data_IF_158092021514
#
_entry.id   IF_158092021514
#
_cell.length_a   1.000
_cell.length_b   1.000
_cell.length_c   1.000
_cell.angle_alpha   90.00
_cell.angle_beta   90.00
_cell.angle_gamma   90.00
#
_symmetry.space_group_name_H-M   'P 1'
#
loop_
_entity.id
_entity.type
_entity.pdbx_description
1 polymer ?
#
# COMPACT_ATOMS: atom_id res chain seq x y z
N UNK A 1 13.34 -13.16 -6.79
CA UNK A 1 12.22 -11.78 -6.25
C UNK A 1 11.62 -12.12 -5.07
N UNK A 2 11.27 -10.59 -3.74
CA UNK A 2 10.56 -11.12 -2.58
C UNK A 2 10.40 -9.92 -2.28
N UNK A 3 8.87 -10.00 -2.18
CA UNK A 3 7.83 -8.86 -1.87
C UNK A 3 7.14 -8.68 -0.79
N UNK A 4 6.40 -7.71 -0.73
CA UNK A 4 5.34 -7.94 0.63
C UNK A 4 5.09 -6.55 1.05
N UNK A 5 3.53 -6.50 1.81
CA UNK A 5 2.93 -5.66 2.32
C UNK A 5 3.17 -5.99 3.67
N UNK A 6 3.44 -4.66 4.27
CA UNK A 6 3.07 -4.47 5.81
C UNK A 6 1.75 -3.67 6.17
N UNK A 7 0.85 -3.61 6.08
CA UNK A 7 -0.30 -3.31 6.04
C UNK A 7 -0.55 -2.36 7.72
N UNK A 8 0.56 -2.99 8.84
CA UNK A 8 0.18 -2.30 10.18
C UNK A 8 1.25 -1.30 9.75
N UNK A 9 2.38 -1.43 9.20
CA UNK A 9 2.98 -0.42 8.87
C UNK A 9 3.51 0.86 7.99
N UNK A 10 2.08 0.07 6.84
CA UNK A 10 2.31 0.78 5.67
C UNK A 10 3.29 0.95 4.81
N UNK A 11 3.63 -0.31 4.88
CA UNK A 11 5.13 0.14 4.43
C UNK A 11 4.86 -1.07 3.34
N UNK A 12 5.14 -0.81 1.92
CA UNK A 12 5.75 -2.20 0.85
C UNK A 12 7.25 -2.16 0.89
N UNK A 13 7.75 -3.15 0.64
CA UNK A 13 8.82 -3.50 -0.01
C UNK A 13 9.23 -4.26 -1.14
N UNK A 14 10.46 -4.37 -1.72
CA UNK A 14 10.42 -5.06 -2.67
C UNK A 14 11.94 -5.37 -3.18
N UNK A 15 12.19 -6.74 -3.17
CA UNK A 15 13.66 -6.90 -3.53
C UNK A 15 13.84 -7.77 -4.90
N UNK A 16 14.30 -7.52 -5.61
CA UNK A 16 15.12 -8.41 -6.97
C UNK A 16 16.27 -8.52 -7.26
N UNK A 17 16.61 -9.66 -7.89
CA UNK A 17 17.85 -9.44 -8.85
C UNK A 17 17.71 -9.52 -10.27
N UNK A 18 17.86 -8.30 -10.65
CA UNK A 18 17.29 -8.12 -11.92
C UNK A 18 18.94 -8.38 -12.91
N UNK A 19 18.35 -9.12 -13.71
CA UNK A 19 19.07 -9.81 -15.21
C UNK A 19 19.35 -8.65 -16.06
N UNK A 20 18.92 -7.32 -16.26
CA UNK A 20 18.80 -6.35 -17.01
C UNK A 20 18.16 -5.31 -16.53
N UNK A 21 19.14 -4.26 -17.54
CA UNK A 21 17.97 -2.61 -16.86
C UNK A 21 17.02 -2.87 -17.51
N UNK A 22 15.43 -2.09 -16.85
CA UNK A 22 14.26 -1.74 -17.69
C UNK A 22 14.61 -1.09 -18.70
N UNK A 23 13.49 -1.11 -19.33
CA UNK A 23 14.01 -0.18 -21.20
C UNK A 23 12.88 1.17 -20.47
N UNK A 24 12.82 1.82 -21.15
CA UNK A 24 11.56 3.09 -21.07
C UNK A 24 10.35 2.41 -21.31
N UNK A 25 10.10 1.75 -21.94
CA UNK A 25 8.39 1.42 -22.13
C UNK A 25 8.03 -0.01 -21.12
N UNK A 26 9.23 -0.78 -20.70
CA UNK A 26 9.52 -1.87 -19.72
C UNK A 26 9.70 -1.78 -18.31
N UNK A 27 8.86 -0.68 -17.90
CA UNK A 27 9.21 -0.39 -16.58
C UNK A 27 8.41 -1.61 -15.29
N UNK A 28 8.96 -1.71 -13.94
CA UNK A 28 8.69 -2.88 -13.21
C UNK A 28 7.11 -2.15 -12.21
N UNK A 29 6.39 -2.66 -12.71
CA UNK A 29 4.56 -2.06 -12.21
C UNK A 29 3.97 -2.57 -11.00
N UNK A 30 3.85 -1.94 -10.52
CA UNK A 30 3.54 -2.28 -8.90
C UNK A 30 2.25 -2.04 -8.63
N UNK A 31 1.31 -2.29 -8.54
CA UNK A 31 -0.08 -1.97 -8.09
C UNK A 31 -0.29 -1.49 -6.71
N UNK A 32 -0.43 -0.24 -6.19
CA UNK A 32 -0.50 0.51 -4.61
C UNK A 32 -2.08 1.02 -4.63
N UNK A 33 -2.35 0.60 -3.29
CA UNK A 33 -3.69 0.20 -2.87
C UNK A 33 -4.09 1.76 -2.42
N UNK A 34 -4.45 2.55 -2.86
CA UNK A 34 -4.49 4.19 -2.77
C UNK A 34 -4.60 4.50 -1.35
N UNK A 35 -5.68 3.43 -1.08
CA UNK A 35 -6.13 3.95 0.76
C UNK A 35 -4.60 3.68 1.51
N UNK A 36 -3.89 3.06 1.52
CA UNK A 36 -2.58 2.77 2.52
C UNK A 36 -1.80 3.48 1.88
N UNK A 37 -1.27 3.75 0.63
CA UNK A 37 -0.35 4.20 -0.31
C UNK A 37 -0.80 5.38 -0.80
N UNK A 38 -1.48 6.89 -0.74
CA UNK A 38 -1.95 7.64 -1.38
C UNK A 38 -1.08 8.71 -2.43
N UNK A 39 -1.22 8.90 -3.54
CA UNK A 39 -0.01 9.08 -4.62
C UNK A 39 0.97 10.61 -3.93
N UNK A 40 0.32 11.07 -3.35
CA UNK A 40 0.48 12.50 -2.98
C UNK A 40 0.97 12.92 -1.73
N UNK A 41 1.17 11.77 -0.84
CA UNK A 41 1.40 11.36 0.57
C UNK A 41 2.28 10.68 0.70
N UNK A 42 2.55 9.57 0.01
CA UNK A 42 3.40 8.38 0.15
C UNK A 42 5.11 8.83 -0.30
N UNK A 43 6.14 7.93 0.63
CA UNK A 43 7.39 8.15 0.24
C UNK A 43 7.82 7.07 -0.60
N UNK A 44 8.14 7.49 -1.34
CA UNK A 44 9.14 6.12 -2.46
C UNK A 44 10.67 6.23 -2.26
N UNK A 45 11.67 5.11 -2.08
CA UNK A 45 12.37 4.79 -1.57
C UNK A 45 12.82 3.78 -2.27
N UNK A 46 14.22 4.06 -3.59
CA UNK A 46 14.39 2.87 -4.42
C UNK A 46 16.19 3.04 -4.06
N UNK A 47 16.51 1.33 -4.64
CA UNK A 47 18.27 1.45 -4.81
C UNK A 47 18.75 2.45 -6.22
N UNK A 48 17.97 2.84 -6.49
CA UNK A 48 18.07 3.77 -8.31
C UNK A 48 17.34 3.27 -9.28
N UNK A 49 17.84 4.21 -10.40
CA UNK A 49 16.73 4.66 -11.33
C UNK A 49 15.71 6.00 -11.42
N UNK A 50 14.71 5.73 -12.14
CA UNK A 50 13.53 6.68 -11.38
C UNK A 50 12.16 6.09 -11.42
N UNK A 51 11.58 6.37 -10.50
CA UNK A 51 10.37 5.96 -10.62
C UNK A 51 9.03 7.14 -10.35
N UNK A 52 7.68 7.01 -10.71
CA UNK A 52 6.40 7.39 -10.99
C UNK A 52 5.19 6.48 -10.45
N UNK A 53 4.04 7.21 -9.60
CA UNK A 53 3.40 7.06 -9.17
C UNK A 53 1.95 7.80 -10.37
N UNK A 54 1.26 7.38 -10.63
CA UNK A 54 0.07 7.48 -11.36
C UNK A 54 -1.24 6.69 -11.70
N UNK A 55 -2.26 6.86 -11.91
CA UNK A 55 -3.73 6.63 -12.12
C UNK A 55 -3.59 6.18 -13.64
N UNK A 56 -4.44 4.72 -13.69
CA UNK A 56 -4.30 3.85 -15.66
C UNK A 56 -6.23 3.66 -15.41
N UNK A 57 -6.76 3.48 -16.92
CA UNK A 57 -7.53 3.08 -16.78
C UNK A 57 -7.41 2.12 -17.10
N UNK A 58 -7.54 0.53 -16.48
CA UNK A 58 -7.15 -0.46 -16.80
C UNK A 58 -8.44 -1.28 -16.51
N UNK A 59 -9.22 -2.41 -17.38
CA UNK A 59 -10.69 -3.41 -17.02
C UNK A 59 -11.67 -2.40 -16.41
N UNK A 60 -12.15 -1.21 -16.82
CA UNK A 60 -12.76 -0.53 -16.75
C UNK A 60 -12.80 -0.02 -15.20
N UNK A 61 -11.79 0.28 -14.51
CA UNK A 61 -11.53 0.82 -13.51
C UNK A 61 -10.49 1.67 -13.21
N UNK A 62 -10.40 2.88 -12.60
CA UNK A 62 -9.48 3.59 -12.84
C UNK A 62 -8.38 2.98 -10.92
N UNK A 63 -6.89 2.78 -12.08
CA UNK A 63 -6.02 1.50 -10.51
C UNK A 63 -4.92 2.49 -10.45
N UNK A 64 -4.68 2.49 -8.96
CA UNK A 64 -3.34 3.40 -8.98
C UNK A 64 -1.56 2.40 -8.91
N UNK A 65 -0.70 2.39 -9.92
CA UNK A 65 0.05 1.83 -10.28
C UNK A 65 1.41 2.99 -10.21
N UNK A 66 2.67 2.18 -9.53
CA UNK A 66 4.17 2.52 -9.22
C UNK A 66 4.45 1.96 -10.45
N UNK A 67 5.33 3.13 -11.27
CA UNK A 67 6.32 2.39 -12.41
C UNK A 67 7.53 3.15 -11.96
N UNK A 68 8.56 1.72 -11.93
CA UNK A 68 9.96 1.88 -11.54
C UNK A 68 10.52 1.72 -12.47
N UNK A 69 11.62 2.22 -12.93
CA UNK A 69 12.84 1.92 -14.15
C UNK A 69 14.23 1.91 -13.52
N UNK A 70 14.32 0.12 -12.73
CA UNK A 70 15.60 0.21 -12.31
C UNK A 70 17.07 -0.11 -13.31
N UNK A 71 18.17 -0.50 -12.56
CA UNK A 71 19.77 -0.90 -13.60
C UNK A 71 19.00 -2.21 -13.21
N UNK A 72 19.86 -2.97 -13.85
CA UNK A 72 20.52 -4.56 -13.48
C UNK A 72 21.30 -4.66 -12.09
N UNK A 73 21.31 -6.03 -12.00
CA UNK A 73 21.70 -6.65 -10.64
C UNK A 73 20.60 -6.54 -9.47
N UNK A 74 21.03 -6.89 -8.27
CA UNK A 74 20.20 -6.40 -6.87
C UNK A 74 19.66 -5.04 -6.80
N UNK A 75 18.31 -5.08 -6.92
CA UNK A 75 17.62 -3.56 -6.50
C UNK A 75 16.83 -3.82 -5.42
N UNK A 76 16.24 -2.75 -4.91
CA UNK A 76 15.43 -2.62 -4.01
C UNK A 76 14.39 -1.87 -4.16
N UNK A 77 13.17 -1.43 -3.75
CA UNK A 77 12.21 -0.60 -3.48
C UNK A 77 11.46 -0.69 -2.34
N UNK A 78 11.11 0.70 -1.57
CA UNK A 78 10.09 0.64 -0.22
C UNK A 78 9.26 1.81 -0.61
N UNK A 79 8.39 1.50 -0.16
CA UNK A 79 7.20 2.77 -0.16
C UNK A 79 6.52 3.08 1.15
N UNK A 80 6.55 3.52 1.97
CA UNK A 80 5.89 4.26 2.81
C UNK A 80 4.75 5.28 2.56
N UNK A 81 3.60 4.41 2.93
CA UNK A 81 2.36 4.86 2.82
C UNK A 81 1.85 6.09 4.35
N UNK A 82 1.03 6.42 4.21
CA UNK A 82 0.54 7.63 5.28
C UNK A 82 -0.62 6.49 6.40
N UNK A 83 -0.14 6.97 7.42
CA UNK A 83 -0.99 6.56 8.91
C UNK A 83 -2.03 7.32 8.85
N UNK A 84 -3.27 6.74 7.99
CA UNK A 84 -4.06 6.65 8.22
C UNK A 84 -5.13 7.14 9.33
N UNK A 85 -5.15 8.28 10.12
CA UNK A 85 -6.12 8.04 11.00
C UNK A 85 -7.57 7.68 11.61
N UNK A 86 -7.65 6.79 10.47
CA UNK A 86 -8.95 5.72 10.51
C UNK A 86 -8.80 4.63 11.46
N UNK A 87 -7.52 4.29 11.97
CA UNK A 87 -6.98 3.48 13.31
C UNK A 87 -8.15 4.01 14.36
N UNK A 88 -8.74 4.91 14.07
CA UNK A 88 -9.56 6.00 15.22
C UNK A 88 -10.70 6.56 14.62
N UNK A 89 -10.73 6.44 13.77
CA UNK A 89 -12.05 7.91 12.77
C UNK A 89 -12.55 7.27 11.30
N UNK A 90 -13.41 5.96 11.51
CA UNK A 90 -13.61 5.58 10.53
C UNK A 90 -13.93 6.74 9.00
N UNK A 91 -14.27 6.06 7.78
CA UNK A 91 -14.00 7.26 6.35
C UNK A 91 -15.30 7.96 6.93
N UNK A 92 -15.25 9.28 6.91
CA UNK A 92 -16.33 10.08 6.80
C UNK A 92 -17.69 9.63 7.22
N UNK A 93 -18.17 8.88 8.10
CA UNK A 93 -19.36 8.36 8.52
C UNK A 93 -19.58 9.64 9.71
N UNK A 94 -20.45 9.96 9.82
CA UNK A 94 -20.96 11.24 10.59
C UNK A 94 -20.43 10.73 11.70
N UNK A 95 -20.67 11.73 13.06
CA UNK A 95 -20.14 11.15 14.38
C UNK A 95 -20.66 9.91 15.06
N UNK A 96 -22.18 9.71 14.58
CA UNK A 96 -23.17 8.38 14.66
C UNK A 96 -22.68 7.33 14.40
N UNK A 97 -21.72 6.83 13.27
CA UNK A 97 -21.59 5.33 12.89
C UNK A 97 -19.87 5.06 13.93
N UNK A 98 -19.15 6.37 14.87
CA UNK A 98 -18.09 6.05 15.67
C UNK A 98 -18.69 5.22 16.86
N UNK A 99 -19.74 5.94 17.52
CA UNK A 99 -20.26 4.97 18.46
C UNK A 99 -20.97 3.42 17.91
N UNK A 100 -21.43 3.33 17.17
CA UNK A 100 -21.92 1.78 16.98
C UNK A 100 -20.80 0.81 16.45
N UNK A 101 -19.46 0.99 15.46
CA UNK A 101 -18.20 0.25 15.58
C UNK A 101 -17.60 0.14 17.10
N UNK A 102 -17.66 1.22 18.18
CA UNK A 102 -17.08 0.86 19.18
C UNK A 102 -17.55 0.22 19.75
N UNK A 103 -18.97 0.32 20.13
CA UNK A 103 -20.24 -1.04 20.53
C UNK A 103 -19.79 -2.25 19.99
N UNK A 104 -19.51 -2.30 19.24
CA UNK A 104 -19.58 -3.35 18.55
C UNK A 104 -18.21 -4.39 18.67
N UNK A 105 -17.02 -3.07 18.58
CA UNK A 105 -15.80 -4.05 19.10
C UNK A 105 -15.90 -4.05 20.60
N UNK A 106 -16.66 -3.42 21.21
CA UNK A 106 -16.57 -4.06 22.76
C UNK A 106 -17.38 -5.37 23.24
N UNK A 107 -18.81 -5.47 22.43
CA UNK A 107 -18.95 -6.79 22.55
C UNK A 107 -17.99 -7.96 21.88
N UNK A 108 -17.51 -7.70 21.05
CA UNK A 108 -16.57 -8.58 20.91
C UNK A 108 -15.61 -8.85 21.53
N UNK A 109 -14.77 -8.34 21.62
CA UNK A 109 -13.16 -7.81 23.12
C UNK A 109 -13.70 -8.39 24.29
N UNK A 110 -15.42 -7.82 24.77
CA UNK A 110 -15.36 -8.51 25.97
C UNK A 110 -16.33 -9.80 26.39
N UNK A 111 -16.34 -10.02 25.09
CA UNK A 111 -17.07 -11.72 25.07
C UNK A 111 -15.71 -12.61 24.88
N UNK A 112 -15.48 -13.35 26.07
CA UNK A 112 -14.71 -14.72 26.23
C UNK A 112 -15.46 -15.65 25.82
N UNK A 113 -15.17 -15.75 24.48
CA UNK A 113 -15.82 -16.78 24.03
C UNK A 113 -14.81 -18.16 24.02
N UNK A 114 -15.00 -19.23 25.01
CA UNK A 114 -13.93 -20.23 24.94
C UNK A 114 -15.28 -21.39 23.81
N UNK A 115 -14.46 -21.62 22.79
CA UNK A 115 -14.73 -23.05 22.01
C UNK A 115 -15.14 -24.15 22.71
N UNK A 116 -16.11 -24.89 23.16
CA UNK A 116 -15.95 -26.08 23.44
C UNK A 116 -16.12 -26.92 22.06
#
# INVERSE_FOLDING_TARGET
MQSGFDLRNYTFTMRLAADSATTEDKPTEVLLPGFHFPSDECVVEVSGGKWSIGHYDEDGGLTQKLKWWHNEGDQWLKVVGVRNSIQGTGPSGGEEEMGYLYQCQQAIYGSKCSVM
#
